data_IF_473545786026
#
_entry.id   IF_473545786026
#
_cell.length_a   1.000
_cell.length_b   1.000
_cell.length_c   1.000
_cell.angle_alpha   90.00
_cell.angle_beta   90.00
_cell.angle_gamma   90.00
#
_symmetry.space_group_name_H-M   'P 1'
#
loop_
_entity.id
_entity.type
_entity.pdbx_description
1 polymer ?
#
# COMPACT_ATOMS: atom_id res chain seq x y z
N UNK A 1 22.45 18.82 46.02
CA UNK A 1 21.83 17.39 45.89
C UNK A 1 23.04 15.91 45.48
N UNK A 2 23.67 15.14 45.41
CA UNK A 2 24.12 14.48 44.42
C UNK A 2 23.35 13.79 43.19
N UNK A 3 23.87 13.30 42.28
CA UNK A 3 23.60 12.65 41.32
C UNK A 3 23.00 11.32 41.97
N UNK A 4 23.47 10.85 42.79
CA UNK A 4 23.93 9.56 43.21
C UNK A 4 22.52 9.21 44.31
N UNK A 5 22.34 10.39 44.90
CA UNK A 5 21.17 11.03 46.20
C UNK A 5 19.46 10.78 45.42
N UNK A 6 19.64 11.72 44.39
CA UNK A 6 18.51 11.54 43.44
C UNK A 6 18.22 9.90 42.54
N UNK A 7 19.19 9.04 42.34
CA UNK A 7 19.02 7.54 41.84
C UNK A 7 18.90 6.73 43.12
N UNK A 8 19.06 7.37 43.85
CA UNK A 8 18.30 6.33 45.39
C UNK A 8 16.94 6.54 45.56
N UNK A 9 16.66 7.72 45.71
CA UNK A 9 15.00 8.76 45.69
C UNK A 9 14.55 7.74 44.74
N UNK A 10 14.81 7.81 43.49
CA UNK A 10 14.26 7.18 42.39
C UNK A 10 13.62 5.94 42.51
N UNK A 11 15.31 5.49 43.22
CA UNK A 11 14.85 3.66 43.42
C UNK A 11 13.75 3.38 44.31
N UNK A 12 13.77 4.40 44.92
CA UNK A 12 12.88 3.66 46.62
C UNK A 12 11.49 4.54 46.38
N UNK A 13 11.58 4.66 45.44
CA UNK A 13 9.99 5.30 45.26
C UNK A 13 9.56 4.99 43.47
N UNK A 14 9.36 3.63 43.30
CA UNK A 14 8.66 4.07 41.82
C UNK A 14 7.59 4.14 41.11
N UNK A 15 6.55 4.86 41.96
CA UNK A 15 5.52 5.33 41.75
C UNK A 15 5.32 6.82 41.51
N UNK A 16 7.07 7.12 41.65
CA UNK A 16 7.13 8.27 40.76
C UNK A 16 7.19 8.47 39.21
N UNK A 17 7.54 7.04 38.73
CA UNK A 17 7.07 7.12 37.40
C UNK A 17 6.16 6.79 36.66
N UNK A 18 5.17 6.13 37.31
CA UNK A 18 3.80 6.01 36.95
C UNK A 18 3.27 7.85 37.31
N UNK A 19 3.62 8.32 38.08
CA UNK A 19 2.94 10.21 38.58
C UNK A 19 3.64 10.69 37.45
N UNK A 20 5.26 10.59 36.77
CA UNK A 20 5.08 11.96 35.72
C UNK A 20 5.99 10.72 34.78
N UNK A 21 4.90 9.79 33.96
CA UNK A 21 4.95 9.22 33.05
C UNK A 21 5.03 9.88 31.48
N UNK A 22 4.65 11.42 31.36
CA UNK A 22 5.07 12.16 30.66
C UNK A 22 5.89 13.11 30.73
N UNK A 23 6.72 13.46 32.11
CA UNK A 23 8.32 13.52 31.73
C UNK A 23 9.19 12.55 31.13
N UNK A 24 8.81 11.62 31.60
CA UNK A 24 9.49 10.16 30.93
C UNK A 24 9.48 9.95 29.19
N UNK A 25 8.55 10.40 28.95
CA UNK A 25 8.22 10.08 27.55
C UNK A 25 9.12 11.46 26.76
N UNK A 26 9.94 12.49 27.73
CA UNK A 26 10.39 13.61 26.90
C UNK A 26 11.91 13.41 27.36
N UNK A 27 12.43 12.63 28.42
CA UNK A 27 13.73 11.79 28.39
C UNK A 27 13.76 10.71 27.44
N UNK A 28 15.21 11.61 26.85
CA UNK A 28 15.85 10.57 25.83
C UNK A 28 16.95 9.99 26.45
N UNK A 29 17.14 9.17 26.22
CA UNK A 29 18.40 8.47 26.89
C UNK A 29 18.99 7.49 25.89
N UNK A 30 19.98 8.21 25.32
CA UNK A 30 20.91 7.35 24.61
C UNK A 30 21.79 6.45 25.47
N UNK A 31 22.09 5.52 25.53
CA UNK A 31 22.68 4.06 25.87
C UNK A 31 23.94 4.55 25.16
N UNK A 32 25.45 4.79 25.95
CA UNK A 32 26.38 5.29 25.22
C UNK A 32 27.30 3.95 25.21
N UNK A 33 27.36 2.89 25.60
CA UNK A 33 27.82 1.67 24.74
C UNK A 33 27.95 0.45 25.38
N UNK A 34 27.37 -0.55 24.39
CA UNK A 34 28.02 -1.94 24.45
C UNK A 34 27.20 -2.94 24.95
N UNK A 35 26.44 -3.56 24.50
CA UNK A 35 25.97 -5.06 24.40
C UNK A 35 25.63 -5.02 25.99
N UNK A 36 23.91 -5.94 25.80
CA UNK A 36 23.47 -6.60 26.70
C UNK A 36 21.63 -6.58 26.59
N UNK A 37 21.12 -7.61 25.90
CA UNK A 37 19.26 -7.90 25.84
C UNK A 37 18.64 -6.90 25.81
N UNK A 38 18.01 -6.59 24.60
CA UNK A 38 16.87 -5.70 24.08
C UNK A 38 15.70 -6.08 25.13
N UNK A 39 14.75 -5.50 25.70
CA UNK A 39 13.92 -5.65 26.36
C UNK A 39 12.89 -6.06 25.14
N UNK A 40 12.38 -7.45 25.68
CA UNK A 40 11.25 -8.38 24.97
C UNK A 40 10.15 -7.49 24.94
N UNK A 41 9.69 -6.48 24.99
CA UNK A 41 8.67 -5.43 25.08
C UNK A 41 9.04 -4.32 23.73
N UNK A 42 10.28 -4.26 23.95
CA UNK A 42 11.09 -3.12 23.13
C UNK A 42 10.90 -3.68 21.79
N UNK A 43 11.84 -5.11 21.78
CA UNK A 43 11.54 -6.26 20.58
C UNK A 43 10.32 -6.36 20.08
N UNK A 44 9.40 -6.52 21.04
CA UNK A 44 7.70 -6.76 20.15
C UNK A 44 7.24 -5.11 19.68
N UNK A 45 7.49 -4.06 19.92
CA UNK A 45 7.27 -2.92 19.99
C UNK A 45 7.94 -2.83 17.96
N UNK A 46 9.26 -2.51 18.09
CA UNK A 46 9.76 -2.77 17.33
C UNK A 46 9.39 -3.77 15.72
N UNK A 47 9.04 -5.03 16.23
CA UNK A 47 8.41 -5.76 15.54
C UNK A 47 6.73 -5.46 14.90
N UNK A 48 6.09 -5.08 15.63
CA UNK A 48 5.03 -4.46 15.54
C UNK A 48 4.59 -3.63 14.35
N UNK A 49 5.45 -2.55 14.76
CA UNK A 49 5.86 -1.24 13.77
C UNK A 49 6.09 -1.53 12.28
N UNK A 50 7.60 -3.05 12.23
CA UNK A 50 7.82 -3.27 10.86
C UNK A 50 6.43 -3.80 10.51
N UNK A 51 5.86 -5.19 10.74
CA UNK A 51 4.65 -5.06 10.81
C UNK A 51 3.77 -4.16 9.97
N UNK A 52 3.74 -3.31 11.11
CA UNK A 52 2.26 -2.39 10.48
C UNK A 52 2.83 -1.41 9.31
N UNK A 53 4.22 -1.72 9.07
CA UNK A 53 4.63 -0.99 7.56
C UNK A 53 4.65 -1.48 6.27
N UNK A 54 4.92 -3.06 6.69
CA UNK A 54 4.19 -4.19 5.72
C UNK A 54 3.40 -3.99 5.23
N UNK A 55 2.26 -4.18 6.09
CA UNK A 55 0.77 -4.08 5.98
C UNK A 55 0.06 -2.93 4.80
N UNK A 56 0.90 -1.34 5.26
CA UNK A 56 0.47 -0.37 5.16
C UNK A 56 1.50 -0.10 3.29
N UNK A 57 2.36 -1.07 3.32
CA UNK A 57 3.07 -1.06 2.40
C UNK A 57 2.41 -2.24 0.98
N UNK A 58 1.99 -3.17 1.76
CA UNK A 58 0.75 -3.86 0.79
C UNK A 58 -0.37 -3.31 0.91
N UNK A 59 -0.92 -2.66 1.50
CA UNK A 59 -2.36 -1.79 1.20
C UNK A 59 -2.25 -0.99 -0.32
N UNK A 60 -0.88 -0.11 0.16
CA UNK A 60 -1.04 0.98 -1.07
C UNK A 60 -0.96 -0.34 -2.02
N UNK A 61 -0.10 -1.11 -1.93
CA UNK A 61 0.17 -2.31 -3.96
C UNK A 61 -1.37 -2.91 -4.13
N UNK A 62 -2.24 -3.28 -3.20
CA UNK A 62 -3.44 -3.40 -3.31
C UNK A 62 -4.38 -2.53 -4.21
N UNK A 63 -3.99 -1.53 -3.43
CA UNK A 63 -5.03 -0.09 -3.99
C UNK A 63 -4.72 0.73 -5.55
N UNK A 64 -3.11 0.66 -5.69
CA UNK A 64 -2.52 0.46 -7.44
C UNK A 64 -3.26 -0.13 -8.06
N UNK A 65 -3.15 -1.95 -7.79
CA UNK A 65 -3.91 -2.85 -8.31
C UNK A 65 -5.74 -2.73 -8.76
N UNK A 66 -6.24 -2.02 -7.37
CA UNK A 66 -7.91 -1.69 -7.79
C UNK A 66 -7.68 -0.56 -8.48
N UNK A 67 -6.56 0.59 -8.44
CA UNK A 67 -6.87 1.10 -9.51
C UNK A 67 -6.87 1.48 -10.79
N UNK A 68 -5.44 0.17 -10.94
CA UNK A 68 -5.68 -0.25 -12.44
C UNK A 68 -6.81 -0.97 -12.91
N UNK A 69 -6.95 -1.72 -12.43
CA UNK A 69 -8.23 -2.89 -12.63
C UNK A 69 -9.53 -1.88 -13.25
N UNK A 70 -10.14 -0.68 -12.05
CA UNK A 70 -11.10 0.06 -12.02
C UNK A 70 -10.63 0.66 -13.63
N UNK A 71 -9.60 1.26 -13.64
CA UNK A 71 -9.44 1.96 -14.97
C UNK A 71 -9.47 1.04 -16.25
N UNK A 72 -8.97 -0.43 -16.12
CA UNK A 72 -9.46 -1.62 -17.27
C UNK A 72 -10.63 -1.29 -17.16
N UNK A 73 -11.68 -1.50 -16.16
CA UNK A 73 -13.20 -2.01 -16.25
C UNK A 73 -13.78 -0.86 -16.75
N UNK A 74 -13.38 -0.14 -16.78
CA UNK A 74 -13.95 1.09 -17.53
C UNK A 74 -13.98 1.60 -18.62
N UNK A 75 -12.54 1.08 -19.48
CA UNK A 75 -12.57 1.00 -21.14
C UNK A 75 -12.67 -0.52 -21.27
N UNK A 76 -13.23 -1.50 -20.41
CA UNK A 76 -13.73 -3.08 -21.30
C UNK A 76 -15.20 -2.29 -21.02
N UNK A 77 -15.88 -1.95 -20.19
CA UNK A 77 -17.38 -1.43 -20.67
C UNK A 77 -17.60 -0.34 -21.35
N UNK A 78 -16.89 0.60 -21.08
CA UNK A 78 -17.07 1.47 -22.94
C UNK A 78 -16.74 0.74 -24.07
N UNK A 79 -15.85 -0.07 -24.31
CA UNK A 79 -15.87 -1.16 -25.24
C UNK A 79 -17.19 -1.37 -25.62
N UNK A 80 -17.44 -2.31 -24.93
CA UNK A 80 -18.95 -3.04 -25.05
C UNK A 80 -20.19 -2.38 -25.55
N UNK A 81 -19.84 -1.21 -24.86
CA UNK A 81 -21.04 -0.04 -25.59
C UNK A 81 -20.94 0.53 -26.63
N UNK A 82 -19.95 0.53 -26.84
CA UNK A 82 -19.54 1.23 -28.33
C UNK A 82 -19.50 -0.03 -29.15
N UNK A 83 -19.31 -1.32 -28.77
CA UNK A 83 -19.54 -2.54 -29.77
C UNK A 83 -20.90 -3.02 -30.06
N UNK A 84 -22.36 -2.87 -28.64
CA UNK A 84 -23.30 -2.72 -29.14
C UNK A 84 -24.10 -1.36 -30.02
N UNK A 85 -23.76 -0.31 -29.88
CA UNK A 85 -24.36 0.57 -30.81
C UNK A 85 -23.78 0.81 -32.10
N UNK A 86 -23.07 -0.11 -32.16
CA UNK A 86 -22.45 -0.81 -33.74
C UNK A 86 -23.35 -1.34 -34.83
N UNK A 87 -23.53 -0.37 -35.96
CA UNK A 87 -24.57 -0.60 -36.79
C UNK A 87 -24.66 -1.56 -38.07
N UNK A 88 -23.50 -1.88 -37.59
CA UNK A 88 -22.62 -3.40 -38.43
C UNK A 88 -21.67 -4.38 -37.60
N UNK A 89 -20.97 -4.93 -38.98
CA UNK A 89 -19.80 -5.75 -38.46
C UNK A 89 -18.77 -4.90 -38.43
N UNK A 90 -18.58 -4.05 -40.03
CA UNK A 90 -17.30 -3.52 -40.33
C UNK A 90 -16.83 -2.19 -39.03
N UNK A 91 -18.26 -1.35 -38.72
CA UNK A 91 -18.27 -0.43 -37.67
C UNK A 91 -17.70 -1.50 -36.14
N UNK A 92 -17.86 -2.61 -36.18
CA UNK A 92 -17.81 -3.04 -34.47
C UNK A 92 -16.63 -3.25 -35.15
N UNK A 93 -15.62 -3.94 -35.71
CA UNK A 93 -14.23 -4.16 -35.74
C UNK A 93 -13.58 -2.80 -36.48
N UNK A 94 -14.03 -1.86 -36.58
CA UNK A 94 -13.29 -0.52 -36.76
C UNK A 94 -13.18 0.16 -35.36
N UNK A 95 -14.32 0.33 -34.36
CA UNK A 95 -14.71 0.52 -33.20
C UNK A 95 -13.92 -0.42 -31.92
N UNK A 96 -13.63 -1.63 -32.32
CA UNK A 96 -12.75 -2.75 -31.43
C UNK A 96 -11.32 -2.22 -31.96
N UNK A 97 -10.62 -2.30 -32.92
CA UNK A 97 -9.33 -1.68 -33.23
C UNK A 97 -9.21 -0.67 -32.65
N UNK A 98 -9.81 0.42 -32.91
CA UNK A 98 -9.84 1.81 -32.64
C UNK A 98 -9.47 1.76 -30.82
N UNK A 99 -10.46 1.37 -30.47
CA UNK A 99 -10.45 1.15 -29.03
C UNK A 99 -9.07 0.49 -28.29
N UNK A 100 -8.93 -0.74 -29.07
CA UNK A 100 -7.42 -1.31 -28.41
C UNK A 100 -6.17 -0.73 -28.56
N UNK A 101 -6.32 0.15 -29.80
CA UNK A 101 -5.23 0.71 -30.04
C UNK A 101 -4.82 2.76 -29.04
N UNK A 102 -5.86 3.02 -29.08
CA UNK A 102 -6.56 4.03 -28.45
C UNK A 102 -6.27 4.07 -26.51
N UNK A 103 -7.61 3.40 -26.38
CA UNK A 103 -7.77 3.24 -24.82
C UNK A 103 -6.64 2.16 -24.42
N UNK A 104 -6.51 1.31 -24.81
CA UNK A 104 -5.55 0.09 -24.17
C UNK A 104 -4.17 0.30 -24.25
N UNK A 105 -3.96 1.13 -25.30
CA UNK A 105 -2.46 1.54 -25.70
C UNK A 105 -1.49 0.09 -26.09
N UNK A 106 -2.47 -0.35 -26.66
CA UNK A 106 -2.10 -1.68 -27.53
C UNK A 106 -1.47 -1.34 -28.61
N UNK A 107 -0.04 -1.36 -29.05
CA UNK A 107 0.98 -0.73 -30.30
C UNK A 107 0.39 -1.69 -31.38
N UNK A 108 0.28 -3.41 -31.36
CA UNK A 108 0.14 -3.60 -32.79
C UNK A 108 -1.39 -4.62 -32.50
N UNK A 109 -2.60 -4.65 -32.70
CA UNK A 109 -3.73 -4.98 -32.89
C UNK A 109 -3.86 -5.69 -34.50
N UNK A 110 -4.43 -7.01 -34.40
CA UNK A 110 -4.72 -8.33 -35.42
C UNK A 110 -5.99 -8.30 -35.29
N UNK A 111 -7.22 -8.62 -35.76
CA UNK A 111 -8.26 -9.45 -35.54
C UNK A 111 -8.74 -9.61 -37.17
N UNK A 112 -8.92 -11.24 -36.54
CA UNK A 112 -9.24 -12.02 -37.54
C UNK A 112 -10.78 -13.01 -37.38
N UNK A 113 -11.45 -13.02 -38.29
CA UNK A 113 -12.90 -13.33 -37.83
C UNK A 113 -12.66 -14.72 -39.01
N UNK A 114 -13.70 -16.03 -38.40
CA UNK A 114 -13.56 -17.39 -39.11
C UNK A 114 -15.19 -17.33 -38.95
N UNK A 115 -15.46 -18.42 -40.39
CA UNK A 115 -17.16 -18.46 -40.69
C UNK A 115 -17.63 -16.95 -41.48
N UNK A 116 -16.79 -16.10 -41.89
CA UNK A 116 -17.47 -14.93 -42.98
C UNK A 116 -17.71 -16.22 -44.13
N UNK A 117 -19.35 -15.86 -44.48
CA UNK A 117 -19.36 -16.33 -46.11
C UNK A 117 -19.08 -15.06 -46.73
N UNK A 118 -18.69 -15.63 -48.23
CA UNK A 118 -18.10 -14.52 -48.82
C UNK A 118 -19.55 -13.92 -49.67
N UNK A 119 -19.70 -12.98 -48.63
CA UNK A 119 -21.11 -12.33 -49.48
C UNK A 119 -20.96 -10.67 -49.58
#
# INVERSE_FOLDING_TARGET
MQPNDVAQYLKAHPEFFEQYADLLADIFIPHPHGGHAISITERQILTLREKGRLLESKLAELLQFGEENDAIGEKVHRLGLALIDAAGRDQALERFAYNLTEDFAVPHVAVRIWGVDAG
#
